data_IF_054466263879
#
_entry.id   IF_054466263879
#
_cell.length_a   1.000
_cell.length_b   1.000
_cell.length_c   1.000
_cell.angle_alpha   90.00
_cell.angle_beta   90.00
_cell.angle_gamma   90.00
#
_symmetry.space_group_name_H-M   'P 1'
#
loop_
_entity.id
_entity.type
_entity.pdbx_description
1 polymer ?
#
# COMPACT_ATOMS: atom_id res chain seq x y z
N UNK A 1 15.06 2.03 48.79
CA UNK A 1 15.92 2.10 47.72
C UNK A 1 16.32 3.07 46.70
N UNK A 2 17.74 3.03 46.00
CA UNK A 2 18.20 3.89 45.92
C UNK A 2 17.71 3.62 44.28
N UNK A 3 17.11 4.79 43.67
CA UNK A 3 16.84 4.18 42.32
C UNK A 3 17.97 4.14 41.25
N UNK A 4 18.46 3.54 40.37
CA UNK A 4 19.02 3.36 39.48
C UNK A 4 18.94 4.27 38.86
N UNK A 5 19.81 5.42 38.17
CA UNK A 5 19.58 6.25 36.94
C UNK A 5 20.70 5.82 35.89
N UNK A 6 20.61 5.34 35.01
CA UNK A 6 20.72 5.01 33.84
C UNK A 6 20.34 5.85 32.51
N UNK A 7 20.75 6.64 31.53
CA UNK A 7 19.93 6.45 30.12
C UNK A 7 19.63 5.62 29.24
N UNK A 8 18.56 4.71 29.42
CA UNK A 8 18.57 3.90 28.45
C UNK A 8 18.35 4.18 26.59
N UNK A 9 19.89 3.33 26.42
CA UNK A 9 20.10 3.20 25.20
C UNK A 9 19.03 2.75 24.14
N UNK A 10 18.76 3.81 22.81
CA UNK A 10 17.84 3.43 22.18
C UNK A 10 18.20 2.53 21.16
N UNK A 11 17.18 1.04 21.32
CA UNK A 11 17.71 -0.08 20.36
C UNK A 11 16.50 -0.17 19.19
N UNK A 12 16.95 -0.48 17.82
CA UNK A 12 15.72 -0.43 17.05
C UNK A 12 16.11 -1.97 16.54
N UNK A 13 15.24 -2.67 16.49
CA UNK A 13 15.16 -4.18 16.09
C UNK A 13 14.19 -4.02 14.58
N UNK A 14 14.80 -4.85 13.73
CA UNK A 14 13.71 -5.45 12.54
C UNK A 14 13.60 -6.65 12.52
N UNK A 15 12.12 -6.91 11.89
CA UNK A 15 11.29 -8.41 11.97
C UNK A 15 10.30 -8.09 10.94
N UNK A 16 10.77 -9.35 10.35
CA UNK A 16 9.76 -9.72 8.88
C UNK A 16 9.03 -10.72 9.32
N UNK A 17 7.57 -10.87 8.34
CA UNK A 17 6.82 -11.16 8.49
C UNK A 17 7.41 -12.78 6.76
N UNK A 18 6.33 -14.08 6.60
CA UNK A 18 7.07 -14.65 5.66
C UNK A 18 6.41 -14.05 4.69
N UNK A 19 5.43 -13.34 4.29
CA UNK A 19 4.84 -12.58 2.87
C UNK A 19 5.54 -11.98 2.22
N UNK A 20 6.26 -11.00 2.19
CA UNK A 20 7.49 -10.33 1.36
C UNK A 20 8.89 -10.32 2.36
N UNK A 21 9.57 -11.44 2.38
CA UNK A 21 10.72 -11.14 2.92
C UNK A 21 11.71 -10.13 2.51
N UNK A 22 11.75 -10.22 0.60
CA UNK A 22 12.89 -9.40 0.25
C UNK A 22 12.46 -7.83 0.32
N UNK A 23 11.16 -7.55 0.83
CA UNK A 23 10.98 -6.20 0.69
C UNK A 23 11.41 -5.44 2.24
N UNK A 24 11.82 -6.74 3.17
CA UNK A 24 12.11 -6.69 4.48
C UNK A 24 13.57 -6.43 4.51
N UNK A 25 14.54 -7.10 3.80
CA UNK A 25 15.67 -7.37 3.30
C UNK A 25 15.95 -5.75 2.72
N UNK A 26 15.16 -5.54 1.56
CA UNK A 26 15.80 -4.34 1.30
C UNK A 26 15.52 -3.43 2.01
N UNK A 27 14.22 -2.83 2.87
CA UNK A 27 14.49 -2.37 3.67
C UNK A 27 15.75 -2.07 5.24
N UNK A 28 15.95 -3.15 5.38
CA UNK A 28 16.72 -3.28 6.42
C UNK A 28 18.20 -2.78 6.17
N UNK A 29 18.57 -3.19 4.54
CA UNK A 29 20.06 -2.68 3.92
C UNK A 29 19.75 -0.69 4.02
N UNK A 30 18.53 -0.19 3.64
CA UNK A 30 18.49 0.79 3.54
C UNK A 30 18.49 1.49 5.06
N UNK A 31 18.09 1.11 6.12
CA UNK A 31 18.53 1.28 7.31
C UNK A 31 19.65 0.93 8.14
N UNK A 32 20.87 0.34 7.43
CA UNK A 32 22.27 -0.22 7.83
C UNK A 32 21.81 -1.39 8.89
N UNK A 33 20.91 -2.21 8.77
CA UNK A 33 20.54 -3.34 9.97
C UNK A 33 20.00 -4.25 9.14
N UNK A 34 20.25 -5.50 10.14
CA UNK A 34 20.02 -6.85 9.67
C UNK A 34 18.30 -7.34 10.15
N UNK A 35 17.36 -7.78 9.68
CA UNK A 35 16.88 -8.95 9.73
C UNK A 35 17.07 -9.34 11.22
N UNK A 36 16.31 -9.49 12.20
CA UNK A 36 16.57 -10.31 13.13
C UNK A 36 16.04 -11.52 13.29
N UNK A 37 16.78 -13.02 13.55
CA UNK A 37 16.74 -14.00 13.44
C UNK A 37 15.45 -14.50 14.09
N UNK A 38 14.28 -15.47 13.13
CA UNK A 38 13.74 -15.96 13.92
C UNK A 38 13.25 -17.77 13.23
N UNK A 39 12.45 -18.10 14.07
CA UNK A 39 11.93 -19.35 13.59
C UNK A 39 10.77 -19.28 13.15
N UNK A 40 10.16 -19.21 12.27
CA UNK A 40 8.95 -19.51 11.71
C UNK A 40 8.27 -20.64 10.50
N UNK A 41 7.38 -21.23 10.97
CA UNK A 41 7.07 -21.96 10.13
C UNK A 41 5.08 -22.58 10.43
N UNK A 42 4.48 -23.27 9.62
CA UNK A 42 3.30 -23.73 9.95
C UNK A 42 3.12 -24.81 10.17
N UNK A 43 2.64 -25.47 11.56
CA UNK A 43 2.16 -26.85 11.56
C UNK A 43 1.25 -27.59 10.95
N UNK A 44 1.02 -28.91 10.56
CA UNK A 44 0.57 -29.49 8.95
C UNK A 44 -1.31 -29.45 9.67
N UNK A 45 -1.29 -29.03 10.75
CA UNK A 45 -2.70 -28.61 10.57
C UNK A 45 -3.49 -26.78 10.37
N UNK A 46 -2.26 -26.20 9.53
CA UNK A 46 -2.06 -24.53 9.40
C UNK A 46 -2.13 -23.99 10.61
N UNK A 47 -1.92 -23.95 11.94
CA UNK A 47 -1.62 -23.19 13.10
C UNK A 47 0.08 -22.23 12.46
N UNK A 48 -0.13 -21.30 12.59
CA UNK A 48 1.38 -20.34 12.84
C UNK A 48 2.00 -20.31 13.86
N UNK A 49 3.21 -20.40 14.06
CA UNK A 49 4.03 -20.56 14.72
C UNK A 49 5.56 -19.16 14.62
N UNK A 50 5.53 -18.53 15.37
CA UNK A 50 6.58 -17.34 15.64
C UNK A 50 7.24 -17.64 16.57
N UNK A 51 8.78 -17.35 16.43
CA UNK A 51 9.65 -17.37 17.72
C UNK A 51 10.88 -16.40 16.90
N UNK A 52 11.26 -15.27 18.01
CA UNK A 52 12.53 -14.70 17.66
C UNK A 52 13.85 -15.22 18.76
N UNK A 53 15.06 -15.65 17.85
CA UNK A 53 15.84 -16.14 18.14
C UNK A 53 17.01 -15.43 19.40
N UNK A 54 16.67 -13.88 19.17
CA UNK A 54 17.19 -12.71 19.75
C UNK A 54 16.76 -12.07 21.02
N UNK A 55 17.09 -11.78 22.32
CA UNK A 55 16.17 -11.02 23.38
C UNK A 55 15.60 -9.56 22.62
N UNK A 56 14.29 -9.86 22.76
CA UNK A 56 13.68 -8.08 22.33
C UNK A 56 13.48 -7.39 23.32
N UNK A 57 13.83 -7.51 24.67
CA UNK A 57 13.46 -7.20 26.07
C UNK A 57 13.68 -5.60 25.77
N UNK A 58 13.02 -4.83 25.71
CA UNK A 58 13.37 -3.08 25.80
C UNK A 58 13.48 -2.69 24.67
N UNK A 59 13.76 -3.26 23.36
CA UNK A 59 13.84 -3.21 22.01
C UNK A 59 12.88 -1.82 21.57
N UNK A 60 12.85 -1.21 20.65
CA UNK A 60 11.76 -0.24 19.74
C UNK A 60 11.99 -1.49 18.52
N UNK A 61 10.61 -1.90 18.29
CA UNK A 61 10.45 -3.13 17.30
C UNK A 61 9.75 -2.88 16.11
N UNK A 62 10.59 -2.48 15.03
CA UNK A 62 9.61 -2.51 13.85
C UNK A 62 9.07 -4.23 13.16
N UNK A 63 8.14 -4.59 12.93
CA UNK A 63 7.55 -5.99 12.51
C UNK A 63 6.79 -5.39 11.04
N UNK A 64 8.00 -5.79 9.68
CA UNK A 64 7.05 -5.57 8.54
C UNK A 64 6.07 -6.87 8.46
N UNK A 65 5.08 -6.68 7.75
CA UNK A 65 4.33 -7.59 7.06
C UNK A 65 3.66 -7.10 5.83
N UNK A 66 3.76 -7.35 4.70
CA UNK A 66 2.25 -7.03 3.66
C UNK A 66 1.50 -8.04 3.83
N UNK A 67 0.19 -7.78 4.19
CA UNK A 67 -0.74 -8.52 4.13
C UNK A 67 -1.30 -9.14 2.44
N UNK A 68 -0.06 -9.86 1.50
CA UNK A 68 -0.89 -10.32 0.62
C UNK A 68 -1.05 -11.59 0.83
N UNK A 69 -1.97 -12.69 -0.46
CA UNK A 69 -2.21 -14.06 -0.68
C UNK A 69 -1.36 -14.87 -0.20
N UNK A 70 -1.96 -16.01 0.82
CA UNK A 70 -3.09 -15.86 2.04
C UNK A 70 -3.45 -15.14 2.44
N UNK A 71 -4.42 -13.83 2.46
CA UNK A 71 -4.33 -12.27 3.57
C UNK A 71 -4.48 -13.03 4.98
N UNK A 72 -5.20 -13.65 5.57
CA UNK A 72 -5.65 -14.63 6.89
C UNK A 72 -4.46 -14.51 7.73
N UNK A 73 -3.32 -15.28 6.53
CA UNK A 73 -2.37 -16.42 7.21
C UNK A 73 -1.32 -14.75 7.01
N UNK A 74 -1.04 -13.96 6.23
CA UNK A 74 -0.08 -12.79 6.60
C UNK A 74 -0.62 -12.25 7.96
N UNK A 75 -1.99 -11.60 8.18
CA UNK A 75 -2.11 -10.96 9.05
C UNK A 75 -2.39 -11.76 10.42
N UNK A 76 -2.58 -13.17 10.30
CA UNK A 76 -2.55 -13.84 11.42
C UNK A 76 -1.32 -13.76 12.21
N UNK A 77 -0.55 -14.11 11.15
CA UNK A 77 1.45 -14.29 11.32
C UNK A 77 1.80 -12.49 12.08
N UNK A 78 1.54 -11.62 11.44
CA UNK A 78 1.72 -10.43 11.96
C UNK A 78 1.63 -10.36 13.65
N UNK A 79 0.04 -10.66 13.61
CA UNK A 79 -0.36 -10.74 15.35
C UNK A 79 0.38 -11.34 15.63
N UNK A 80 0.73 -12.87 15.55
CA UNK A 80 1.05 -13.93 16.63
C UNK A 80 2.72 -13.17 16.67
N UNK A 81 3.41 -12.72 15.48
CA UNK A 81 4.57 -11.92 15.69
C UNK A 81 4.85 -10.33 17.35
N UNK A 82 3.54 -9.34 16.70
CA UNK A 82 3.63 -8.39 17.85
C UNK A 82 3.51 -8.91 19.39
N UNK A 83 2.12 -10.25 19.41
CA UNK A 83 1.89 -11.05 20.28
C UNK A 83 3.72 -11.42 21.46
N UNK A 84 4.57 -12.22 20.54
CA UNK A 84 5.16 -12.49 21.11
C UNK A 84 6.74 -11.59 21.38
N UNK A 85 6.56 -10.41 20.34
CA UNK A 85 7.27 -9.18 20.85
C UNK A 85 6.94 -8.65 22.38
N UNK A 86 5.30 -9.03 22.48
CA UNK A 86 4.82 -8.33 23.75
C UNK A 86 5.10 -8.89 24.94
N UNK A 87 4.82 -10.05 24.78
CA UNK A 87 5.46 -11.34 25.51
C UNK A 87 7.19 -11.02 25.88
N UNK A 88 7.84 -10.70 24.76
CA UNK A 88 9.27 -10.56 24.76
C UNK A 88 9.57 -9.43 25.82
N UNK A 89 8.58 -8.52 26.12
CA UNK A 89 8.77 -7.56 26.79
C UNK A 89 9.95 -6.35 25.72
N UNK A 90 9.26 -6.15 24.69
CA UNK A 90 9.33 -5.15 23.64
C UNK A 90 8.89 -4.06 24.30
N UNK A 91 10.16 -2.70 24.48
CA UNK A 91 9.47 -1.39 24.73
C UNK A 91 8.57 -0.51 23.88
N UNK A 92 8.60 -0.83 22.90
CA UNK A 92 7.33 0.04 21.70
C UNK A 92 7.45 -1.19 20.56
N UNK A 93 6.27 -1.03 19.73
CA UNK A 93 6.20 -2.50 18.78
C UNK A 93 5.02 -1.17 17.78
N UNK A 94 5.98 -0.92 16.50
CA UNK A 94 5.02 -0.39 15.48
C UNK A 94 5.01 -2.06 14.66
N UNK A 95 3.73 -1.66 13.65
CA UNK A 95 3.19 -2.86 12.70
C UNK A 95 3.44 -2.03 11.55
N UNK A 96 4.81 -2.32 10.79
CA UNK A 96 4.59 -1.80 9.64
C UNK A 96 3.76 -2.86 8.59
N UNK A 97 2.74 -2.16 7.59
CA UNK A 97 2.04 -2.53 6.77
C UNK A 97 2.19 -2.25 5.63
N UNK A 98 2.83 -2.19 4.23
CA UNK A 98 3.10 -2.06 3.30
C UNK A 98 2.08 -2.12 2.68
N UNK A 99 1.16 -2.65 2.59
CA UNK A 99 -0.24 -3.54 2.10
C UNK A 99 -1.44 -3.29 3.40
N UNK A 100 -2.29 -2.87 3.64
CA UNK A 100 -2.98 -2.77 4.30
C UNK A 100 -4.61 -3.81 4.16
N UNK A 101 -4.20 -5.09 4.62
CA UNK A 101 -5.28 -5.82 4.25
C UNK A 101 -6.35 -5.49 4.60
N UNK A 102 -7.68 -5.83 3.99
CA UNK A 102 -9.25 -5.34 4.29
C UNK A 102 -9.59 -4.13 4.26
N UNK A 103 -8.68 -3.08 3.74
CA UNK A 103 -8.46 -1.73 3.31
C UNK A 103 -9.92 -1.12 2.90
N UNK A 104 -10.49 -2.25 1.82
CA UNK A 104 -11.55 -2.34 1.00
C UNK A 104 -13.29 -2.27 1.94
N UNK A 105 -12.64 -2.70 3.30
CA UNK A 105 -14.23 -3.04 4.36
C UNK A 105 -14.21 -2.07 5.12
N UNK A 106 -13.94 -0.65 4.78
CA UNK A 106 -13.91 0.44 5.74
C UNK A 106 -14.93 1.30 6.29
N UNK A 107 -16.14 0.61 5.56
CA UNK A 107 -17.56 1.09 6.48
C UNK A 107 -18.57 -0.31 5.57
N UNK A 108 -19.74 -0.26 5.95
CA UNK A 108 -21.54 -0.66 5.60
C UNK A 108 -21.57 -0.35 4.53
N UNK A 109 -21.61 -0.77 3.62
CA UNK A 109 -22.33 -0.02 2.13
C UNK A 109 -23.67 -0.52 2.30
N UNK A 110 -23.68 -1.56 2.97
CA UNK A 110 -25.31 -2.30 3.54
C UNK A 110 -25.88 -2.58 4.99
N UNK A 111 -26.67 -2.42 5.45
CA UNK A 111 -27.12 -3.41 7.04
C UNK A 111 -26.15 -4.43 7.30
N UNK A 112 -25.86 -4.76 8.19
CA UNK A 112 -25.45 -6.52 8.27
C UNK A 112 -23.83 -6.71 7.75
N UNK A 113 -23.42 -6.03 7.47
CA UNK A 113 -21.93 -6.09 7.15
C UNK A 113 -21.11 -5.35 7.72
N UNK A 114 -19.63 -5.99 8.37
CA UNK A 114 -18.38 -6.07 9.19
C UNK A 114 -17.88 -4.35 8.69
N UNK A 115 -17.20 -3.94 9.52
CA UNK A 115 -16.52 -3.06 9.47
C UNK A 115 -14.58 -3.69 9.24
N UNK A 116 -14.18 -4.77 8.69
CA UNK A 116 -13.30 -5.75 8.59
C UNK A 116 -11.88 -4.83 8.73
N UNK A 117 -11.94 -3.37 8.19
CA UNK A 117 -10.80 -2.47 8.45
C UNK A 117 -10.03 -2.39 9.72
N UNK A 118 -11.81 -1.76 10.38
CA UNK A 118 -12.03 -1.26 11.76
C UNK A 118 -11.49 -2.98 13.01
N UNK A 119 -12.14 -3.75 12.48
CA UNK A 119 -11.83 -5.48 12.97
C UNK A 119 -10.24 -5.41 13.13
N UNK A 120 -9.38 -5.53 11.97
CA UNK A 120 -8.15 -5.44 12.07
C UNK A 120 -7.52 -4.43 12.71
N UNK A 121 -7.64 -3.36 13.05
CA UNK A 121 -6.95 -2.14 13.71
C UNK A 121 -7.25 -2.48 15.47
N UNK A 122 -8.16 -3.37 15.50
CA UNK A 122 -8.64 -3.75 16.88
C UNK A 122 -7.67 -4.90 17.29
N UNK A 123 -7.61 -5.66 16.14
CA UNK A 123 -6.63 -7.06 16.99
C UNK A 123 -5.84 -6.77 16.56
N UNK A 124 -4.98 -5.75 15.96
CA UNK A 124 -3.42 -5.45 15.91
C UNK A 124 -3.36 -4.56 17.58
N UNK A 125 -3.93 -3.50 18.07
CA UNK A 125 -4.25 -3.05 18.87
C UNK A 125 -4.26 -3.67 20.13
N UNK A 126 -4.88 -4.84 20.26
CA UNK A 126 -4.79 -5.91 21.30
C UNK A 126 -3.85 -6.80 21.46
N UNK A 127 -3.46 -7.45 19.98
CA UNK A 127 -2.07 -7.96 20.08
C UNK A 127 -0.95 -7.45 21.13
N UNK A 128 -1.12 -5.94 21.14
CA UNK A 128 0.10 -5.56 21.00
C UNK A 128 0.89 -4.38 20.82
N UNK A 129 0.11 -3.74 19.86
CA UNK A 129 1.14 -2.43 18.39
C UNK A 129 0.49 -1.24 19.17
N UNK A 130 1.86 -0.44 19.56
CA UNK A 130 1.70 0.96 19.99
C UNK A 130 1.31 1.89 18.81
N UNK A 131 2.36 0.96 17.65
CA UNK A 131 1.76 2.14 16.53
C UNK A 131 1.60 1.34 14.84
N UNK A 132 1.07 1.91 14.00
CA UNK A 132 0.54 1.67 12.49
C UNK A 132 1.85 2.30 11.77
N UNK A 133 2.32 1.81 10.62
CA UNK A 133 3.17 2.75 9.45
C UNK A 133 2.33 1.92 8.47
N UNK A 134 2.57 2.25 7.23
CA UNK A 134 1.73 1.81 6.21
C UNK A 134 1.49 2.81 4.85
N UNK A 135 1.19 2.22 3.61
CA UNK A 135 1.12 2.92 2.63
C UNK A 135 -0.21 2.63 2.20
N UNK A 136 -0.66 3.86 1.19
CA UNK A 136 -1.43 4.24 0.58
C UNK A 136 -2.90 3.36 1.13
N UNK A 137 -3.53 3.83 1.91
CA UNK A 137 -4.80 3.62 2.76
C UNK A 137 -5.69 3.31 1.78
N UNK A 138 -6.88 2.65 1.51
CA UNK A 138 -7.72 3.00 0.28
C UNK A 138 -8.49 3.87 0.87
N UNK A 139 -8.87 4.33 1.88
CA UNK A 139 -9.38 5.34 2.64
C UNK A 139 -8.44 6.19 3.82
N UNK A 140 -8.40 7.48 3.83
CA UNK A 140 -7.68 8.12 4.64
C UNK A 140 -8.03 7.89 6.22
N UNK A 141 -9.37 7.42 6.23
CA UNK A 141 -10.14 7.65 7.63
C UNK A 141 -9.75 6.75 8.65
N UNK A 142 -8.93 5.19 7.72
CA UNK A 142 -8.77 3.98 8.67
C UNK A 142 -7.99 4.58 9.46
N UNK A 143 -6.59 5.64 9.47
CA UNK A 143 -5.90 6.08 10.87
C UNK A 143 -6.70 6.03 11.83
N UNK A 144 -8.08 6.53 11.50
CA UNK A 144 -9.20 6.93 13.04
C UNK A 144 -9.36 5.41 13.75
N UNK A 145 -9.29 4.88 12.81
CA UNK A 145 -9.59 3.04 13.12
C UNK A 145 -8.96 2.46 14.61
N UNK A 146 -7.62 3.09 14.33
CA UNK A 146 -6.68 2.85 15.13
C UNK A 146 -6.06 3.45 16.59
N UNK A 147 -6.45 2.99 17.89
CA UNK A 147 -6.19 3.85 19.17
C UNK A 147 -4.88 3.68 19.04
N UNK A 148 -4.47 4.70 18.31
CA UNK A 148 -2.79 5.10 18.58
C UNK A 148 -2.13 5.54 17.42
N UNK A 149 -0.81 5.97 17.39
CA UNK A 149 -0.24 6.50 16.30
C UNK A 149 -0.85 5.41 15.06
N UNK A 150 -0.83 6.48 13.88
CA UNK A 150 -0.46 6.17 12.06
C UNK A 150 -0.11 6.70 11.68
N UNK A 151 0.95 6.10 10.87
CA UNK A 151 2.11 7.08 10.08
C UNK A 151 1.52 6.50 8.29
N UNK A 152 0.54 6.86 7.64
CA UNK A 152 0.15 6.95 6.93
C UNK A 152 1.18 7.74 5.57
N UNK A 153 1.60 6.90 5.00
CA UNK A 153 2.39 7.05 3.61
C UNK A 153 1.83 6.97 2.68
N UNK A 154 2.76 7.41 1.47
CA UNK A 154 2.20 8.48 0.34
C UNK A 154 3.15 7.75 -0.75
N UNK A 155 2.76 6.67 -1.43
CA UNK A 155 4.18 6.29 -2.72
C UNK A 155 3.59 7.30 -3.99
N UNK A 156 2.49 7.93 -3.96
CA UNK A 156 2.32 9.58 -5.10
C UNK A 156 3.76 9.55 -5.59
N UNK A 157 4.36 10.32 -4.84
CA UNK A 157 6.06 10.90 -5.33
C UNK A 157 7.17 9.30 -5.79
N UNK A 158 6.66 8.71 -5.27
CA UNK A 158 8.01 7.13 -6.12
C UNK A 158 7.11 7.38 -7.22
N UNK A 159 5.81 6.93 -7.80
CA UNK A 159 5.37 6.79 -8.66
C UNK A 159 5.54 7.99 -9.65
N UNK A 160 4.89 9.39 -9.22
CA UNK A 160 4.85 10.35 -10.10
C UNK A 160 6.63 10.84 -10.59
N UNK A 161 7.88 10.65 -9.99
CA UNK A 161 8.95 10.64 -9.86
C UNK A 161 9.15 9.61 -11.19
N UNK A 162 8.99 8.38 -11.20
CA UNK A 162 9.16 7.72 -12.42
C UNK A 162 8.78 7.81 -13.51
N UNK A 163 7.46 8.46 -13.88
CA UNK A 163 7.01 9.02 -14.71
C UNK A 163 7.36 10.13 -15.46
N UNK A 164 7.72 11.39 -14.49
CA UNK A 164 8.36 12.18 -14.91
C UNK A 164 10.02 12.27 -15.37
N UNK A 165 10.49 11.28 -14.81
CA UNK A 165 12.25 10.88 -15.54
C UNK A 165 11.87 9.91 -16.90
N UNK A 166 10.78 9.00 -16.86
CA UNK A 166 10.48 8.07 -18.18
C UNK A 166 10.19 8.95 -19.38
N UNK A 167 9.03 10.57 -19.14
CA UNK A 167 8.24 11.32 -20.02
C UNK A 167 8.59 12.72 -19.37
N UNK A 168 9.69 13.08 -19.73
CA UNK A 168 9.89 14.29 -18.88
C UNK A 168 9.21 15.58 -19.50
N UNK A 169 8.58 15.43 -20.91
CA UNK A 169 8.16 16.40 -21.67
C UNK A 169 6.80 15.63 -21.55
N UNK A 170 5.60 14.90 -21.17
CA UNK A 170 4.57 14.20 -21.26
C UNK A 170 3.72 15.73 -21.43
N UNK A 171 2.59 15.52 -22.31
CA UNK A 171 1.49 15.75 -22.36
C UNK A 171 0.29 15.45 -21.80
N UNK A 172 0.29 15.37 -20.20
CA UNK A 172 -0.49 14.63 -19.34
C UNK A 172 -1.88 14.87 -19.61
N UNK A 173 -2.99 13.95 -19.08
CA UNK A 173 -3.66 14.50 -17.94
C UNK A 173 -4.21 12.93 -17.47
N UNK A 174 -4.00 13.60 -15.71
CA UNK A 174 -4.71 12.40 -14.87
C UNK A 174 -5.82 12.23 -14.94
N UNK A 175 -5.97 10.59 -14.77
CA UNK A 175 -7.27 9.97 -15.37
C UNK A 175 -8.02 9.30 -13.52
N UNK A 176 -8.76 9.73 -12.96
CA UNK A 176 -9.39 8.65 -12.00
C UNK A 176 -10.12 7.91 -12.56
N UNK A 177 -10.82 6.58 -12.63
CA UNK A 177 -11.50 5.44 -13.37
C UNK A 177 -12.97 5.55 -12.84
N UNK A 178 -12.88 6.29 -11.53
CA UNK A 178 -14.28 6.70 -10.79
C UNK A 178 -14.30 7.74 -10.26
N UNK A 179 -15.47 7.96 -9.59
CA UNK A 179 -15.71 9.63 -9.11
C UNK A 179 -15.26 9.64 -7.78
N UNK A 180 -14.70 8.37 -7.45
CA UNK A 180 -14.46 8.21 -6.09
C UNK A 180 -13.39 8.80 -5.59
N UNK A 181 -12.34 8.74 -6.44
CA UNK A 181 -11.09 9.31 -6.20
C UNK A 181 -10.29 10.64 -6.46
N UNK A 182 -11.36 11.76 -6.80
CA UNK A 182 -11.26 13.42 -7.25
C UNK A 182 -9.95 13.44 -6.72
N UNK A 183 -10.06 13.66 -5.09
CA UNK A 183 -9.12 14.22 -4.44
C UNK A 183 -7.77 13.46 -4.68
N UNK A 184 -7.12 12.36 -4.94
CA UNK A 184 -6.58 11.40 -5.61
C UNK A 184 -5.53 12.17 -6.64
N UNK A 185 -6.50 12.25 -7.43
CA UNK A 185 -6.22 12.43 -8.81
C UNK A 185 -5.93 14.42 -9.18
N UNK A 186 -6.51 14.80 -7.97
CA UNK A 186 -5.87 16.23 -7.70
C UNK A 186 -4.67 15.96 -7.44
N UNK A 187 -4.27 15.42 -6.63
CA UNK A 187 -2.77 16.02 -5.96
C UNK A 187 -1.90 15.01 -6.90
N UNK A 188 -2.27 13.89 -7.95
CA UNK A 188 -1.19 13.49 -8.47
C UNK A 188 -1.15 14.12 -9.88
N UNK A 189 -2.64 15.47 -10.84
CA UNK A 189 -2.66 16.19 -11.11
C UNK A 189 -1.25 17.72 -10.66
N UNK A 190 -1.25 17.79 -9.29
CA UNK A 190 -0.44 18.84 -9.16
C UNK A 190 0.95 18.30 -9.19
N UNK A 191 1.19 17.33 -8.44
CA UNK A 191 2.46 16.86 -8.64
C UNK A 191 3.19 16.51 -9.85
N UNK A 192 2.17 16.07 -11.41
CA UNK A 192 2.71 16.34 -12.22
C UNK A 192 2.48 17.51 -13.28
N UNK A 193 3.16 18.55 -12.30
CA UNK A 193 3.04 20.03 -12.41
C UNK A 193 1.86 20.28 -12.96
N UNK A 194 0.95 20.83 -12.62
CA UNK A 194 -0.74 21.27 -12.76
C UNK A 194 -1.64 20.69 -14.16
N UNK A 195 -1.06 19.37 -13.95
CA UNK A 195 -1.87 18.62 -16.01
C UNK A 195 -4.02 19.05 -15.28
N UNK A 196 -3.96 18.33 -16.81
CA UNK A 196 -5.71 18.26 -16.87
C UNK A 196 -5.86 16.77 -16.17
N UNK A 197 -7.08 17.09 -15.24
CA UNK A 197 -7.47 16.01 -14.62
C UNK A 197 -9.17 15.81 -15.45
N UNK A 198 -8.87 14.27 -15.59
CA UNK A 198 -9.91 13.47 -15.93
C UNK A 198 -11.03 12.49 -14.98
N UNK A 199 -12.09 12.17 -15.60
CA UNK A 199 -12.76 10.93 -14.88
C UNK A 199 -13.56 10.13 -15.61
N UNK A 200 -13.63 8.79 -15.37
CA UNK A 200 -14.60 7.95 -16.12
C UNK A 200 -15.96 8.09 -15.80
N UNK A 201 -16.96 8.35 -15.69
CA UNK A 201 -18.55 8.45 -15.41
C UNK A 201 -18.94 6.96 -16.10
N UNK A 202 -18.89 6.34 -14.81
CA UNK A 202 -20.21 4.93 -15.27
C UNK A 202 -21.82 5.42 -15.35
N UNK A 203 -22.36 5.82 -16.44
CA UNK A 203 -23.65 6.04 -16.60
C UNK A 203 -24.84 4.77 -16.28
N UNK A 204 -25.58 4.58 -14.93
CA UNK A 204 -25.97 3.62 -15.42
C UNK A 204 -27.54 3.37 -15.63
N UNK A 205 -28.59 3.09 -16.70
CA UNK A 205 -29.92 3.13 -16.41
C UNK A 205 -30.54 2.60 -14.79
N UNK A 206 -30.90 3.24 -13.95
CA UNK A 206 -31.53 2.48 -12.95
C UNK A 206 -33.03 1.90 -13.61
N UNK A 207 -33.40 1.99 -14.71
CA UNK A 207 -34.88 1.18 -14.79
C UNK A 207 -34.26 -0.02 -15.88
N UNK A 208 -32.82 -0.20 -16.39
CA UNK A 208 -32.54 -1.46 -16.98
C UNK A 208 -31.52 -2.33 -15.85
N UNK A 209 -31.76 -3.06 -15.04
CA UNK A 209 -30.78 -3.98 -14.14
C UNK A 209 -29.62 -4.37 -14.91
N UNK A 210 -29.13 -4.55 -16.09
CA UNK A 210 -28.60 -5.39 -16.85
C UNK A 210 -28.06 -4.99 -18.76
N UNK A 211 -28.14 -3.47 -18.49
CA UNK A 211 -27.54 -2.70 -19.66
C UNK A 211 -26.63 -2.36 -19.58
N UNK A 212 -25.87 -2.25 -20.46
CA UNK A 212 -24.04 -2.37 -20.56
C UNK A 212 -24.21 -0.68 -20.17
N UNK A 213 -23.15 -0.23 -19.17
CA UNK A 213 -22.89 1.08 -18.91
C UNK A 213 -21.90 1.68 -19.29
N UNK A 214 -22.74 3.01 -19.97
CA UNK A 214 -22.18 3.72 -20.92
C UNK A 214 -20.78 4.29 -19.84
N UNK A 215 -19.56 4.16 -20.20
CA UNK A 215 -18.56 4.65 -19.70
C UNK A 215 -18.53 5.95 -20.59
N UNK A 216 -18.35 7.02 -20.04
CA UNK A 216 -18.08 8.77 -20.67
C UNK A 216 -17.52 9.35 -19.75
N UNK A 217 -15.52 9.83 -20.75
CA UNK A 217 -15.00 10.53 -20.17
C UNK A 217 -15.47 12.09 -19.97
N UNK A 218 -14.75 12.59 -18.68
CA UNK A 218 -15.08 14.01 -18.81
C UNK A 218 -13.84 14.27 -18.44
N UNK A 219 -13.48 15.25 -18.74
CA UNK A 219 -12.25 16.45 -18.91
C UNK A 219 -11.68 16.28 -20.29
N UNK A 220 -10.50 17.02 -20.21
CA UNK A 220 -9.57 17.19 -21.58
C UNK A 220 -8.76 16.16 -21.64
N UNK A 221 -9.11 15.10 -22.88
CA UNK A 221 -7.81 13.68 -23.12
C UNK A 221 -7.32 14.13 -24.41
N UNK A 222 -7.60 14.02 -24.96
CA UNK A 222 -7.96 14.14 -26.79
C UNK A 222 -6.34 14.52 -26.72
N UNK A 223 -5.55 14.21 -27.76
CA UNK A 223 -4.23 14.05 -27.85
C UNK A 223 -2.96 13.56 -26.64
N UNK A 224 -3.48 13.88 -25.71
CA UNK A 224 -2.72 13.52 -23.85
C UNK A 224 -2.47 12.41 -24.12
N UNK A 225 -1.07 12.16 -23.20
CA UNK A 225 -1.06 11.06 -22.06
C UNK A 225 -1.39 10.55 -21.01
N UNK A 226 -2.75 9.81 -21.17
CA UNK A 226 -3.34 9.98 -19.98
C UNK A 226 -2.54 8.90 -18.74
N UNK A 227 -2.39 9.31 -17.59
CA UNK A 227 -2.42 8.73 -16.92
C UNK A 227 -3.40 7.90 -15.68
N UNK A 228 -3.75 7.06 -15.69
CA UNK A 228 -4.62 6.23 -14.98
C UNK A 228 -4.69 5.88 -13.53
N UNK A 229 -5.04 6.68 -12.46
CA UNK A 229 -4.48 6.46 -11.54
C UNK A 229 -5.34 5.02 -10.26
N UNK A 230 -4.80 4.62 -9.44
CA UNK A 230 -5.75 3.88 -8.69
C UNK A 230 -4.58 3.83 -7.31
N UNK A 231 -5.68 3.44 -6.08
CA UNK A 231 -4.41 2.88 -4.88
C UNK A 231 -4.01 0.87 -5.13
N UNK A 232 -4.73 0.72 -5.69
CA UNK A 232 -4.64 -1.04 -5.73
C UNK A 232 -5.45 -1.05 -6.59
N UNK A 233 -4.67 -2.46 -7.93
CA UNK A 233 -5.26 -3.06 -8.84
C UNK A 233 -5.19 -4.37 -8.62
N UNK A 234 -6.79 -5.11 -8.04
CA UNK A 234 -6.97 -6.29 -8.03
C UNK A 234 -7.16 -7.40 -8.55
N UNK A 235 -8.68 -7.13 -9.72
CA UNK A 235 -8.81 -8.02 -10.78
C UNK A 235 -8.49 -7.65 -12.34
N UNK A 236 -8.00 -6.30 -12.05
CA UNK A 236 -7.45 -5.50 -13.58
C UNK A 236 -9.03 -5.11 -14.53
N UNK A 237 -10.13 -5.12 -13.93
CA UNK A 237 -11.21 -5.18 -15.21
C UNK A 237 -11.55 -3.79 -14.93
N UNK A 238 -11.66 -2.61 -14.09
CA UNK A 238 -11.91 -1.26 -13.94
C UNK A 238 -11.09 -0.64 -14.83
N UNK A 239 -9.64 -0.47 -14.75
CA UNK A 239 -8.71 -0.15 -15.42
C UNK A 239 -8.37 -0.68 -16.57
N UNK A 240 -8.46 -2.08 -17.13
CA UNK A 240 -8.46 -2.27 -18.58
C UNK A 240 -9.29 -1.80 -19.20
N UNK A 241 -10.64 -1.48 -18.50
CA UNK A 241 -11.54 -0.89 -19.14
C UNK A 241 -11.69 0.64 -19.42
N UNK A 242 -10.99 1.17 -18.70
CA UNK A 242 -10.46 2.90 -18.60
C UNK A 242 -9.41 2.72 -19.82
N UNK A 243 -8.64 1.97 -19.74
CA UNK A 243 -7.64 2.05 -20.53
C UNK A 243 -8.44 2.29 -22.17
N UNK A 244 -9.41 1.40 -22.52
CA UNK A 244 -9.75 1.02 -24.00
C UNK A 244 -10.36 2.38 -23.92
N UNK A 245 -11.45 2.64 -22.82
CA UNK A 245 -12.45 4.11 -23.61
C UNK A 245 -11.22 5.30 -23.94
N UNK A 246 -10.23 5.54 -23.03
CA UNK A 246 -9.50 6.76 -23.10
C UNK A 246 -8.70 6.68 -24.90
N UNK A 247 -7.68 5.23 -25.17
CA UNK A 247 -7.68 5.14 -26.31
C UNK A 247 -8.74 5.22 -26.71
N UNK A 248 -9.85 4.84 -27.31
CA UNK A 248 -11.10 5.24 -28.12
C UNK A 248 -11.71 6.79 -27.98
N UNK A 249 -11.25 7.15 -26.95
CA UNK A 249 -11.80 8.93 -27.27
C UNK A 249 -10.59 9.42 -27.73
N UNK A 250 -9.75 9.10 -27.77
CA UNK A 250 -8.37 10.28 -28.61
C UNK A 250 -7.00 10.06 -27.88
N UNK A 251 -6.91 9.40 -26.69
CA UNK A 251 -5.85 9.75 -25.59
C UNK A 251 -4.73 9.46 -26.79
N UNK A 252 -3.43 10.09 -26.57
CA UNK A 252 -2.33 9.57 -27.48
C UNK A 252 -2.08 8.27 -27.22
N UNK A 253 -1.48 8.26 -25.80
CA UNK A 253 -0.95 7.25 -25.08
C UNK A 253 -1.73 7.05 -23.61
N UNK A 254 -1.53 5.27 -23.02
CA UNK A 254 -1.97 5.38 -21.56
C UNK A 254 -1.10 4.98 -20.72
N UNK A 255 -0.81 5.67 -19.84
CA UNK A 255 -0.36 4.81 -18.66
C UNK A 255 -0.90 4.44 -17.13
N UNK A 256 -0.99 3.36 -16.69
CA UNK A 256 -1.60 3.01 -15.19
C UNK A 256 -0.82 3.18 -14.26
N UNK A 257 -1.13 3.85 -13.05
CA UNK A 257 -0.16 3.90 -12.13
C UNK A 257 -0.94 3.61 -10.83
N UNK A 258 -0.88 2.33 -10.10
CA UNK A 258 -1.13 1.96 -8.68
C UNK A 258 -0.13 1.71 -7.68
N UNK A 259 -0.79 2.10 -6.24
CA UNK A 259 1.06 1.91 -5.21
C UNK A 259 0.75 0.21 -4.96
N UNK A 260 -0.61 -0.69 -4.93
CA UNK A 260 -0.78 -1.92 -4.92
C UNK A 260 -0.89 -2.78 -5.91
N UNK A 261 -0.26 -3.93 -6.23
CA UNK A 261 -0.37 -4.53 -7.34
C UNK A 261 -0.89 -5.76 -6.70
N UNK A 262 -2.54 -6.04 -6.00
CA UNK A 262 -3.16 -6.93 -5.49
C UNK A 262 -3.42 -8.32 -6.71
N UNK A 263 -3.72 -8.10 -7.72
CA UNK A 263 -3.63 -9.05 -8.74
C UNK A 263 -3.78 -10.36 -9.07
N UNK A 264 -5.38 -10.53 -8.66
CA UNK A 264 -6.39 -11.32 -8.64
C UNK A 264 -6.66 -12.10 -9.67
N UNK A 265 -6.75 -13.35 -10.02
CA UNK A 265 -7.48 -14.03 -10.81
C UNK A 265 -6.96 -13.33 -12.66
N UNK A 266 -7.88 -12.74 -13.43
CA UNK A 266 -7.32 -12.44 -14.60
C UNK A 266 -6.57 -11.46 -14.78
N UNK A 267 -6.20 -10.73 -13.69
CA UNK A 267 -5.44 -9.19 -13.86
C UNK A 267 -4.12 -9.14 -14.61
N UNK A 268 -3.42 -10.12 -14.46
CA UNK A 268 -2.28 -10.07 -14.79
C UNK A 268 -2.37 -9.96 -16.78
N UNK A 269 -3.47 -10.80 -17.32
CA UNK A 269 -3.49 -11.04 -18.96
C UNK A 269 -4.67 -9.78 -19.10
N UNK A 270 -5.10 -9.23 -18.13
CA UNK A 270 -5.90 -7.98 -18.58
C UNK A 270 -5.36 -6.63 -18.72
N UNK A 271 -3.94 -6.43 -18.04
CA UNK A 271 -3.24 -5.69 -18.11
C UNK A 271 -2.80 -5.71 -19.21
N UNK A 272 -1.60 -6.55 -18.96
CA UNK A 272 -0.57 -7.30 -20.68
C UNK A 272 -1.44 -6.52 -21.96
N UNK A 273 -2.79 -6.88 -21.71
CA UNK A 273 -3.81 -6.86 -23.08
C UNK A 273 -4.22 -5.85 -23.58
N UNK A 274 -4.67 -4.53 -22.30
CA UNK A 274 -5.68 -3.64 -22.13
C UNK A 274 -5.00 -2.81 -23.39
N UNK A 275 -3.82 -2.19 -23.84
CA UNK A 275 -3.48 -1.28 -24.55
C UNK A 275 -2.64 -0.36 -24.18
N UNK A 276 -2.60 -0.08 -22.48
CA UNK A 276 -1.41 0.63 -21.83
C UNK A 276 0.17 0.33 -22.14
N UNK A 277 0.56 1.64 -22.34
CA UNK A 277 2.33 1.35 -22.95
C UNK A 277 3.14 0.78 -21.15
N UNK A 278 2.38 1.05 -19.95
CA UNK A 278 3.29 0.56 -19.29
C UNK A 278 1.93 0.73 -18.24
N UNK A 279 2.42 -0.37 -17.04
CA UNK A 279 2.12 -0.82 -15.94
C UNK A 279 2.61 -0.49 -15.31
N UNK A 280 2.45 0.61 -13.66
CA UNK A 280 3.61 0.88 -12.63
C UNK A 280 2.72 0.36 -11.45
N UNK A 281 3.50 -0.73 -10.89
CA UNK A 281 3.25 -0.82 -9.17
C UNK A 281 4.43 -0.49 -8.93
N UNK A 282 4.09 -0.46 -7.31
CA UNK A 282 5.13 -0.65 -6.21
C UNK A 282 5.67 -1.92 -5.94
N UNK A 283 6.42 -2.42 -5.20
CA UNK A 283 6.85 -4.06 -4.42
C UNK A 283 6.08 -3.84 -3.11
N UNK A 284 5.18 -2.76 -2.58
CA UNK A 284 4.47 -2.78 -0.81
C UNK A 284 3.38 -4.04 -1.25
N UNK A 285 3.43 -5.29 -2.57
CA UNK A 285 2.89 -6.43 -2.23
C UNK A 285 3.93 -7.13 -3.10
N UNK A 286 4.45 -8.36 -2.50
CA UNK A 286 5.59 -9.55 -3.70
C UNK A 286 4.75 -9.87 -4.91
N UNK A 287 5.27 -9.09 -6.06
CA UNK A 287 4.39 -9.21 -7.24
C UNK A 287 5.67 -10.77 -7.92
N UNK A 288 5.11 -12.13 -7.93
CA UNK A 288 6.04 -13.31 -8.42
C UNK A 288 5.74 -13.03 -10.17
N UNK A 289 6.73 -13.53 -10.43
CA UNK A 289 7.66 -13.77 -12.00
C UNK A 289 6.44 -14.21 -12.76
N UNK A 290 5.49 -15.06 -12.04
CA UNK A 290 4.49 -15.67 -13.25
C UNK A 290 3.46 -14.62 -13.61
N UNK A 291 3.53 -13.57 -12.45
CA UNK A 291 2.81 -12.55 -12.77
C UNK A 291 2.86 -11.20 -13.65
N UNK A 292 4.28 -10.92 -13.86
CA UNK A 292 4.30 -9.90 -14.93
C UNK A 292 4.76 -9.95 -16.23
N UNK A 293 5.01 -9.17 -16.90
CA UNK A 293 4.58 -8.62 -18.64
C UNK A 293 5.28 -7.54 -18.68
N UNK A 294 5.81 -7.80 -20.14
CA UNK A 294 6.56 -6.71 -20.72
C UNK A 294 6.34 -5.54 -20.07
N UNK A 295 5.17 -4.85 -20.58
CA UNK A 295 4.73 -3.50 -19.89
C UNK A 295 4.36 -3.20 -18.79
N UNK A 296 4.70 -4.15 -17.74
CA UNK A 296 4.94 -3.94 -15.65
C UNK A 296 6.21 -3.05 -15.98
N UNK A 297 5.90 -2.24 -14.70
CA UNK A 297 7.11 -1.89 -13.94
C UNK A 297 6.96 -1.88 -12.45
N UNK A 298 7.85 -2.49 -11.67
CA UNK A 298 7.69 -2.70 -10.43
C UNK A 298 8.95 -1.61 -9.63
N UNK A 299 8.11 -0.15 -8.75
CA UNK A 299 9.11 0.56 -7.78
C UNK A 299 9.14 0.03 -6.52
N UNK A 300 10.40 0.04 -6.27
CA UNK A 300 10.73 0.02 -4.87
C UNK A 300 10.22 0.97 -4.10
N UNK A 301 9.38 0.11 -3.02
CA UNK A 301 8.94 1.10 -1.79
C UNK A 301 9.90 1.08 -0.46
N UNK A 302 11.14 0.72 -0.41
CA UNK A 302 12.05 0.48 0.86
C UNK A 302 12.78 1.75 1.47
N UNK A 303 13.17 2.17 0.02
CA UNK A 303 13.74 3.80 0.60
C UNK A 303 13.06 4.58 1.51
N UNK A 304 11.47 4.53 1.07
CA UNK A 304 10.18 5.20 1.42
C UNK A 304 10.09 4.79 2.81
N UNK A 305 9.71 3.39 3.27
CA UNK A 305 9.88 2.66 4.57
C UNK A 305 10.66 2.81 5.49
N UNK A 306 12.04 2.69 5.12
CA UNK A 306 13.00 2.85 5.49
C UNK A 306 13.19 4.26 6.54
N UNK A 307 12.99 5.46 5.80
CA UNK A 307 13.13 6.59 6.41
C UNK A 307 11.79 6.61 7.18
N UNK A 308 10.59 6.61 6.85
CA UNK A 308 9.64 6.27 7.71
C UNK A 308 9.72 6.10 8.90
N UNK A 309 10.60 4.80 9.25
CA UNK A 309 11.55 3.63 10.54
C UNK A 309 12.24 4.95 11.06
N UNK A 310 13.07 5.10 10.16
CA UNK A 310 14.22 5.99 10.80
C UNK A 310 14.17 7.10 11.54
N UNK A 311 12.49 7.99 11.08
CA UNK A 311 12.31 9.33 11.48
C UNK A 311 11.47 8.80 12.85
N UNK A 312 10.38 7.66 12.98
CA UNK A 312 9.53 7.14 13.66
C UNK A 312 10.67 6.86 15.21
N UNK A 313 12.04 6.18 14.71
CA UNK A 313 13.08 5.31 16.41
C UNK A 313 14.00 6.71 16.11
N UNK A 314 13.89 7.68 15.87
CA UNK A 314 14.62 8.89 16.35
C UNK A 314 14.02 10.07 16.70
N UNK A 315 12.30 9.67 16.39
CA UNK A 315 11.54 10.55 17.32
C UNK A 315 11.51 11.79 16.83
N UNK A 316 11.62 11.46 14.95
CA UNK A 316 11.81 12.84 14.21
C UNK A 316 10.34 13.24 13.61
N UNK A 317 10.72 13.57 12.19
CA UNK A 317 8.89 14.22 11.86
C UNK A 317 9.01 13.38 10.42
N UNK A 318 7.80 12.46 10.51
CA UNK A 318 7.62 11.78 9.84
C UNK A 318 6.49 12.67 8.69
N UNK A 319 6.32 13.68 8.58
CA UNK A 319 5.38 14.94 7.96
C UNK A 319 6.76 15.70 7.13
N UNK A 320 7.40 15.61 7.44
CA UNK A 320 8.55 16.35 6.30
C UNK A 320 9.23 15.32 4.90
N UNK A 321 8.59 14.16 4.98
CA UNK A 321 8.27 12.87 3.99
C UNK A 321 7.58 13.47 2.65
N UNK A 322 6.69 14.31 3.17
CA UNK A 322 5.46 15.21 2.35
C UNK A 322 5.10 16.01 2.42
N UNK A 323 6.45 17.11 2.15
CA UNK A 323 6.15 18.19 2.53
C UNK A 323 5.19 18.67 3.07
N UNK A 324 5.22 18.44 4.43
CA UNK A 324 4.12 18.74 5.36
C UNK A 324 2.22 18.51 5.03
N UNK A 325 1.77 17.39 4.11
CA UNK A 325 0.94 17.24 3.96
C UNK A 325 0.40 15.29 3.94
N UNK A 326 1.19 15.49 5.26
CA UNK A 326 0.76 14.25 6.19
C UNK A 326 -0.91 14.09 6.53
#
# INVERSE_FOLDING_TARGET
MSAIAGTPKKNMMLFSGRAHPELAEHVAKELDVTVTPQSAYSFANGEIFCRFEESVRGSDAFVIQAHSAPINDAIMEQLIMVDALKRGSAKRITAVMPFWGYARQDKKHRGREPISARLVADMFKTAGADRILTVDLHTSQIQGFFDGPVDHLFALPVLAQHIKSTRPNGNFAVVSPDSGRVRLAERWAETLGGTPLAFIHKTRDPRKPNEAVANRVVGEIEGRCCVVIDDMIDTGGTVAKAVEVLLKEGASDVIVAATHGVLSGPATERLANCGASEVIFTDSLPIPDEKRFDSMTVLPIAPLLAEAIHQVFEDGSVTSLFDGNA
#
